data_IF_890753312608
#
_entry.id   IF_890753312608
#
_cell.length_a   1.000
_cell.length_b   1.000
_cell.length_c   1.000
_cell.angle_alpha   90.00
_cell.angle_beta   90.00
_cell.angle_gamma   90.00
#
_symmetry.space_group_name_H-M   'P 1'
#
loop_
_entity.id
_entity.type
_entity.pdbx_description
1 polymer ?
#
# COMPACT_ATOMS: atom_id res chain seq x y z
N UNK A 1 22.10 -8.76 -0.75
CA UNK A 1 21.30 -8.81 -2.34
C UNK A 1 20.41 -10.03 -2.36
N UNK A 2 21.15 -11.51 -1.45
CA UNK A 2 19.89 -12.44 -1.56
C UNK A 2 18.76 -12.00 -0.34
N UNK A 3 18.90 -11.58 0.76
CA UNK A 3 17.91 -11.36 1.90
C UNK A 3 16.88 -10.56 1.82
N UNK A 4 16.76 -9.95 0.92
CA UNK A 4 15.84 -8.77 0.80
C UNK A 4 14.06 -9.35 -0.51
N UNK A 5 14.94 -9.59 -1.58
CA UNK A 5 14.33 -10.88 -2.84
C UNK A 5 13.35 -11.59 -2.39
N UNK A 6 13.81 -12.14 -1.03
CA UNK A 6 13.28 -13.59 -0.55
C UNK A 6 11.76 -12.93 0.15
N UNK A 7 11.71 -11.76 0.74
CA UNK A 7 10.81 -11.08 1.63
C UNK A 7 9.63 -10.11 0.80
N UNK A 8 10.21 -9.57 -0.41
CA UNK A 8 9.17 -8.88 -1.01
C UNK A 8 7.95 -9.86 -1.81
N UNK A 9 8.14 -10.92 -2.40
CA UNK A 9 7.36 -11.85 -2.97
C UNK A 9 5.70 -11.19 -1.79
N UNK A 10 6.42 -11.67 -0.88
CA UNK A 10 4.96 -11.48 0.31
C UNK A 10 4.36 -10.03 0.09
N UNK A 11 5.36 -8.70 0.06
CA UNK A 11 5.10 -7.68 -0.14
C UNK A 11 4.22 -7.05 -1.51
N UNK A 12 4.48 -7.48 -2.69
CA UNK A 12 3.77 -7.40 -4.13
C UNK A 12 2.19 -8.22 -4.06
N UNK A 13 1.83 -8.31 -3.24
CA UNK A 13 0.60 -9.38 -2.82
C UNK A 13 -0.06 -9.02 -1.62
N UNK A 14 -1.65 -9.27 -1.94
CA UNK A 14 -2.61 -8.68 -0.48
C UNK A 14 -2.47 -10.01 0.70
N UNK A 15 -1.84 -10.85 0.54
CA UNK A 15 -1.65 -12.16 1.03
C UNK A 15 -1.63 -11.89 3.04
N UNK A 16 -0.63 -10.74 3.33
CA UNK A 16 -0.70 -10.48 4.88
C UNK A 16 -1.81 -9.28 4.85
N UNK A 17 -3.06 -8.63 4.14
CA UNK A 17 -3.45 -7.63 4.02
C UNK A 17 -4.71 -8.29 4.85
N UNK A 18 -5.09 -9.61 4.71
CA UNK A 18 -6.17 -10.79 5.30
C UNK A 18 -6.24 -10.22 6.20
N UNK A 19 -5.18 -10.52 6.76
CA UNK A 19 -5.47 -10.14 8.49
C UNK A 19 -5.53 -9.25 9.45
N UNK A 20 -5.61 -7.93 8.53
CA UNK A 20 -5.36 -6.37 9.35
C UNK A 20 -6.68 -5.90 9.09
N UNK A 21 -6.66 -5.33 10.31
CA UNK A 21 -8.29 -4.24 10.48
C UNK A 21 -7.90 -3.69 8.74
N UNK A 22 -9.39 -3.29 8.38
CA UNK A 22 -9.88 -2.54 7.58
C UNK A 22 -9.33 -2.79 6.06
N UNK A 23 -8.21 -3.48 6.28
CA UNK A 23 -7.43 -4.28 4.87
C UNK A 23 -8.12 -5.08 4.51
N UNK A 24 -8.44 -5.79 5.12
CA UNK A 24 -9.72 -7.10 5.06
C UNK A 24 -10.72 -6.86 4.64
N UNK A 25 -11.76 -5.82 4.40
CA UNK A 25 -12.50 -5.18 4.46
C UNK A 25 -13.61 -5.37 2.96
N UNK A 26 -12.58 -5.20 1.92
CA UNK A 26 -12.58 -5.91 0.11
C UNK A 26 -11.57 -6.27 -0.27
N UNK A 27 -11.07 -7.44 -0.79
CA UNK A 27 -10.68 -8.41 -0.99
C UNK A 27 -9.78 -8.14 -2.87
N UNK A 28 -9.24 -7.76 -3.39
CA UNK A 28 -8.42 -7.09 -4.44
C UNK A 28 -7.46 -7.94 -4.86
N UNK A 29 -7.06 -9.00 -5.49
CA UNK A 29 -6.66 -9.42 -5.80
C UNK A 29 -5.24 -9.35 -6.58
N UNK A 30 -5.18 -7.84 -7.36
CA UNK A 30 -4.26 -7.40 -7.65
C UNK A 30 -3.89 -6.10 -6.83
N UNK A 31 -3.90 -6.38 -5.74
CA UNK A 31 -3.53 -5.17 -4.95
C UNK A 31 -1.77 -6.08 -4.38
N UNK A 32 -1.14 -4.74 -3.42
CA UNK A 32 -0.30 -5.14 -2.75
C UNK A 32 -0.07 -4.90 -1.17
N UNK A 33 0.47 -5.73 -0.22
CA UNK A 33 0.81 -5.61 1.08
C UNK A 33 0.68 -4.30 1.37
N UNK A 34 0.30 -3.59 2.57
CA UNK A 34 0.03 -2.44 3.72
C UNK A 34 1.85 -2.27 3.57
N UNK A 35 1.99 -3.40 4.14
CA UNK A 35 3.74 -3.29 4.50
C UNK A 35 4.75 -2.91 3.34
N UNK A 36 4.19 -3.36 1.92
CA UNK A 36 5.20 -2.54 0.89
C UNK A 36 4.70 -1.09 0.88
N UNK A 37 4.13 -0.85 1.11
CA UNK A 37 4.29 1.34 1.45
C UNK A 37 4.89 1.45 2.28
N UNK A 38 4.55 1.10 3.46
CA UNK A 38 5.55 1.40 4.44
C UNK A 38 7.17 1.16 4.07
N UNK A 39 7.52 0.40 3.76
CA UNK A 39 9.21 -0.04 2.91
C UNK A 39 9.37 1.00 2.29
N UNK A 40 8.38 1.10 1.62
CA UNK A 40 8.70 2.66 0.33
C UNK A 40 8.60 4.01 1.03
N UNK A 41 7.61 4.17 2.25
CA UNK A 41 8.16 5.34 3.03
C UNK A 41 9.21 5.78 3.83
N UNK A 42 9.40 4.59 4.37
CA UNK A 42 11.21 4.23 5.33
C UNK A 42 12.38 4.75 3.95
N UNK A 43 11.90 3.89 2.61
CA UNK A 43 13.26 3.79 1.76
C UNK A 43 13.24 4.90 1.14
N UNK A 44 12.47 6.22 1.17
CA UNK A 44 12.06 7.31 0.23
C UNK A 44 12.15 8.51 1.31
N UNK A 45 12.27 8.23 2.69
CA UNK A 45 12.37 9.01 4.01
C UNK A 45 11.17 9.76 3.89
N UNK A 46 9.96 9.64 3.42
CA UNK A 46 8.96 10.77 3.00
C UNK A 46 8.62 10.81 4.71
N UNK A 47 7.65 12.11 4.88
CA UNK A 47 7.51 12.27 6.20
C UNK A 47 6.34 13.19 6.22
N UNK A 48 5.63 13.74 7.22
CA UNK A 48 4.27 14.65 7.01
C UNK A 48 4.38 15.31 6.19
N UNK A 49 5.16 16.32 5.62
CA UNK A 49 5.33 17.19 4.36
C UNK A 49 5.50 16.75 3.18
N UNK A 50 5.33 15.57 2.95
CA UNK A 50 5.39 14.31 1.82
C UNK A 50 4.25 14.19 1.32
N UNK A 51 3.60 14.76 0.11
CA UNK A 51 2.73 13.94 -0.85
C UNK A 51 2.77 12.83 -1.44
N UNK A 52 1.85 11.73 -0.99
CA UNK A 52 2.15 10.71 -1.87
C UNK A 52 0.63 10.82 -3.30
N UNK A 53 1.17 10.58 -4.57
CA UNK A 53 0.22 10.10 -5.31
C UNK A 53 -0.08 8.52 -5.97
N UNK A 54 -1.18 8.03 -5.89
CA UNK A 54 -1.17 6.65 -6.04
C UNK A 54 -2.78 7.04 -7.87
N UNK A 55 -1.87 7.08 -8.64
CA UNK A 55 -2.30 7.01 -10.05
C UNK A 55 -3.27 5.55 -10.49
N UNK A 56 -2.97 4.47 -9.50
CA UNK A 56 -3.62 3.49 -9.55
C UNK A 56 -4.42 2.68 -8.77
N UNK A 57 -5.22 3.56 -7.65
CA UNK A 57 -5.24 2.99 -6.54
C UNK A 57 -6.11 2.15 -5.58
N UNK A 58 -6.89 1.26 -7.08
CA UNK A 58 -7.46 0.27 -7.04
C UNK A 58 -8.58 -0.06 -5.24
N UNK A 59 -7.85 -1.02 -4.96
CA UNK A 59 -8.71 -0.84 -2.94
C UNK A 59 -8.22 -0.08 -2.25
N UNK A 60 -7.38 0.68 -2.65
CA UNK A 60 -6.93 2.10 -1.66
C UNK A 60 -6.07 2.09 -0.88
N UNK A 61 -5.04 0.37 -0.95
CA UNK A 61 -4.01 0.09 -0.33
C UNK A 61 -2.90 1.27 0.42
N UNK A 62 -2.62 2.37 -0.60
CA UNK A 62 -1.34 3.62 -0.17
C UNK A 62 -2.31 4.45 0.50
N UNK A 63 -3.43 4.23 0.02
CA UNK A 63 -4.19 5.59 0.83
C UNK A 63 -4.08 5.39 2.34
N UNK A 64 -4.83 4.62 2.58
CA UNK A 64 -5.08 3.87 4.18
C UNK A 64 -3.43 3.69 4.74
N UNK A 65 -2.33 3.22 3.85
CA UNK A 65 -1.00 2.72 4.71
C UNK A 65 -0.85 4.08 4.69
N UNK A 66 -0.66 5.29 3.71
CA UNK A 66 -0.09 6.73 4.10
C UNK A 66 -1.02 7.46 5.72
N UNK A 67 -1.96 6.95 5.08
CA UNK A 67 -2.88 7.91 6.19
C UNK A 67 -2.72 7.39 7.65
N UNK A 68 -2.10 6.23 8.21
CA UNK A 68 -1.65 5.51 8.92
C UNK A 68 -0.09 5.92 9.57
N UNK A 69 0.55 6.54 8.46
CA UNK A 69 1.86 7.16 8.73
C UNK A 69 1.57 8.27 8.70
N UNK A 70 0.26 9.32 8.67
CA UNK A 70 0.42 10.44 8.74
C UNK A 70 0.96 11.56 7.81
N UNK A 71 0.87 10.67 6.43
CA UNK A 71 1.60 10.87 4.82
C UNK A 71 -0.06 11.47 4.14
N UNK A 72 -0.01 12.89 3.22
CA UNK A 72 -0.91 13.28 3.00
C UNK A 72 -0.91 12.14 1.68
N UNK A 73 -2.32 11.67 1.01
CA UNK A 73 -2.08 11.08 -0.35
C UNK A 73 -3.33 11.24 -1.10
N UNK A 74 -3.45 11.21 -2.16
CA UNK A 74 -4.47 11.14 -3.30
C UNK A 74 -4.43 10.07 -4.07
N UNK A 75 -5.67 9.58 -4.41
CA UNK A 75 -5.53 7.81 -5.00
C UNK A 75 -6.74 8.20 -6.48
N UNK A 76 -6.18 7.62 -7.64
CA UNK A 76 -7.18 8.16 -8.73
C UNK A 76 -6.94 6.73 -9.49
N UNK A 77 -8.11 6.20 -9.72
CA UNK A 77 -8.35 5.02 -10.25
C UNK A 77 -9.84 4.88 -11.28
N UNK A 78 -9.51 4.63 -12.16
CA UNK A 78 -10.77 4.89 -13.45
C UNK A 78 -11.59 3.48 -13.06
N UNK A 79 -10.93 2.33 -12.47
CA UNK A 79 -11.86 1.01 -12.21
C UNK A 79 -12.89 1.46 -11.60
N UNK A 80 -14.28 1.45 -12.23
CA UNK A 80 -15.58 1.88 -11.40
C UNK A 80 -15.81 0.36 -10.10
N UNK A 81 -15.51 1.24 -8.83
CA UNK A 81 -15.19 0.29 -7.74
C UNK A 81 -16.76 0.18 -7.81
N UNK A 82 -17.09 -1.82 -7.87
CA UNK A 82 -18.65 -1.93 -7.70
C UNK A 82 -19.02 -1.85 -6.27
#
# INVERSE_FOLDING_TARGET
MSKDINKFHLLVTPYQNRMLPIYSWYHFSHSFSRDLVWYLIDKFNLGSQSNILDPFCGSGTTLLAAKEKGISAIGIDILPLP
#
